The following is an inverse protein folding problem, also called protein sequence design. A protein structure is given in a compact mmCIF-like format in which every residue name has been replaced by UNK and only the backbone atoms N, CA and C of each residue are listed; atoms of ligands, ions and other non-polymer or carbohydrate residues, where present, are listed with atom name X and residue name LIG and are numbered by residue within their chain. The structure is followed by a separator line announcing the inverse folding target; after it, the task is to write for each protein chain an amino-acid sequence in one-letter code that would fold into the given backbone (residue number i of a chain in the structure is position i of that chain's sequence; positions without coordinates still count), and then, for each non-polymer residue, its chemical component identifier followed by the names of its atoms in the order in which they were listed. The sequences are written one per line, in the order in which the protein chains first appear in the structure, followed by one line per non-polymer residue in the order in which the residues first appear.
data_IF_731619292836
#
_entry.id   IF_731619292836
#
_cell.length_a   1.000
_cell.length_b   1.000
_cell.length_c   1.000
_cell.angle_alpha   90.00
_cell.angle_beta   90.00
_cell.angle_gamma   90.00
#
_symmetry.space_group_name_H-M   'P 1'
#
loop_
_entity.id
_entity.type
_entity.pdbx_description
1 polymer ?
#
# COMPACT_ATOMS: atom_id res chain seq x y z
N UNK A 1 9.02 -4.39 18.97
CA UNK A 1 8.99 -3.40 17.67
C UNK A 1 8.09 -4.38 16.53
N UNK A 2 7.26 -3.42 15.96
CA UNK A 2 6.46 -4.20 15.25
C UNK A 2 6.62 -3.38 13.62
N UNK A 3 6.44 -4.33 12.63
CA UNK A 3 6.69 -4.40 11.00
C UNK A 3 5.39 -4.49 10.53
N UNK A 4 5.10 -3.91 9.41
CA UNK A 4 3.95 -3.87 8.77
C UNK A 4 5.03 -4.49 7.08
N UNK A 5 4.97 -5.41 6.88
CA UNK A 5 4.93 -5.42 5.24
C UNK A 5 3.83 -5.86 4.26
N UNK A 6 3.78 -5.25 3.14
CA UNK A 6 3.02 -5.18 2.39
C UNK A 6 4.57 -5.10 0.70
N UNK A 7 3.84 -5.28 -0.40
CA UNK A 7 4.34 -5.63 -1.68
C UNK A 7 3.27 -5.00 -2.80
N UNK A 8 3.78 -4.87 -4.00
CA UNK A 8 3.14 -5.18 -5.20
C UNK A 8 2.32 -3.61 -5.81
N UNK A 9 2.01 -2.93 -4.77
CA UNK A 9 0.97 -2.02 -5.01
C UNK A 9 0.57 -0.88 -6.31
N UNK A 10 1.63 -1.60 -7.16
CA UNK A 10 1.34 -1.24 -8.79
C UNK A 10 1.20 -0.16 -9.15
N UNK A 11 1.00 1.29 -8.39
CA UNK A 11 0.80 2.95 -8.61
C UNK A 11 1.29 2.63 -9.79
N UNK A 12 0.33 3.73 -10.22
CA UNK A 12 0.39 4.33 -11.98
C UNK A 12 -0.24 3.36 -12.95
N UNK A 13 -0.42 1.63 -12.63
CA UNK A 13 -0.38 0.58 -13.38
C UNK A 13 -2.32 0.84 -14.14
N UNK A 14 -2.15 0.38 -14.92
CA UNK A 14 -3.30 -0.15 -15.93
C UNK A 14 -3.76 -1.07 -15.66
N UNK A 15 -5.18 -1.19 -15.04
CA UNK A 15 -5.80 -2.52 -15.20
C UNK A 15 -7.37 -2.65 -15.80
N UNK A 16 -6.88 -3.20 -16.68
CA UNK A 16 -8.02 -3.62 -18.21
C UNK A 16 -8.13 -2.38 -18.57
N UNK A 17 -7.62 -1.28 -19.05
CA UNK A 17 -8.18 -0.01 -19.38
C UNK A 17 -8.51 1.14 -18.15
N UNK A 18 -8.67 0.66 -17.48
CA UNK A 18 -9.14 1.91 -15.54
C UNK A 18 -7.55 1.77 -15.29
N UNK A 19 -7.63 3.30 -14.73
CA UNK A 19 -6.46 3.70 -13.84
C UNK A 19 -7.25 3.40 -12.54
N UNK A 20 -6.09 2.97 -11.59
CA UNK A 20 -6.81 2.64 -10.07
C UNK A 20 -6.02 3.44 -9.15
N UNK A 21 -6.20 5.31 -9.70
CA UNK A 21 -5.49 5.79 -8.49
C UNK A 21 -6.50 5.95 -7.58
N UNK A 22 -7.91 5.82 -7.54
CA UNK A 22 -8.99 6.26 -6.35
C UNK A 22 -8.86 4.95 -5.16
N UNK A 23 -8.64 4.07 -5.80
CA UNK A 23 -8.36 2.60 -5.19
C UNK A 23 -7.43 2.58 -4.06
N UNK A 24 -6.34 3.17 -4.80
CA UNK A 24 -4.52 3.28 -4.15
C UNK A 24 -4.78 4.57 -3.58
N UNK A 25 -5.61 5.60 -3.37
CA UNK A 25 -5.64 6.68 -2.44
C UNK A 25 -6.37 5.95 -1.12
N UNK A 26 -7.52 5.10 -1.54
CA UNK A 26 -8.51 4.89 -0.41
C UNK A 26 -7.68 3.68 0.43
N UNK A 27 -6.89 2.42 -0.27
CA UNK A 27 -5.75 1.76 0.12
C UNK A 27 -4.74 2.52 1.10
N UNK A 28 -4.07 3.73 0.86
CA UNK A 28 -3.32 4.35 1.62
C UNK A 28 -3.39 4.87 2.52
N UNK A 29 -4.91 5.43 2.63
CA UNK A 29 -5.76 6.08 3.83
C UNK A 29 -5.99 4.97 5.12
N UNK A 30 -6.75 3.62 4.41
CA UNK A 30 -6.31 2.74 5.58
C UNK A 30 -5.24 2.18 6.14
N UNK A 31 -4.02 1.78 5.08
CA UNK A 31 -3.23 1.52 5.43
C UNK A 31 -2.44 2.73 6.64
N UNK A 32 -2.43 3.80 6.80
CA UNK A 32 -2.22 4.70 7.72
C UNK A 32 -2.88 4.53 9.27
N UNK A 33 -4.58 4.32 8.99
CA UNK A 33 -5.27 4.19 9.85
C UNK A 33 -4.64 2.84 10.85
N UNK A 34 -4.53 1.94 9.68
CA UNK A 34 -4.11 0.27 10.55
C UNK A 34 -2.16 0.66 11.37
N UNK A 35 -1.62 1.39 10.92
CA UNK A 35 -0.53 1.94 11.28
C UNK A 35 -0.17 2.71 12.94
N UNK A 36 -1.55 3.74 12.67
CA UNK A 36 -1.53 4.25 13.84
C UNK A 36 -2.32 3.45 15.29
N UNK A 37 -3.54 2.66 14.22
CA UNK A 37 -4.00 1.77 15.83
C UNK A 37 -3.48 0.58 16.11
N UNK A 38 -2.04 0.06 15.05
CA UNK A 38 -1.39 -0.82 15.92
C UNK A 38 -0.02 -0.18 16.31
N UNK A 39 0.07 0.75 16.22
CA UNK A 39 1.45 1.39 16.61
C UNK A 39 3.04 0.71 15.79
N UNK A 40 2.30 0.33 14.62
CA UNK A 40 4.00 0.03 13.78
C UNK A 40 5.08 0.81 13.53
N UNK A 41 5.96 0.10 13.83
CA UNK A 41 7.32 0.83 13.86
C UNK A 41 7.88 1.42 12.66
N UNK A 42 7.39 0.82 11.72
CA UNK A 42 8.20 0.77 10.08
C UNK A 42 7.29 -0.36 9.33
N UNK A 43 7.06 0.42 8.07
CA UNK A 43 6.38 -0.07 7.08
C UNK A 43 7.53 -0.45 6.18
N UNK A 44 7.58 -1.68 5.61
CA UNK A 44 8.05 -2.22 4.17
C UNK A 44 7.54 -2.18 3.62
N UNK A 45 8.17 -1.80 2.22
CA UNK A 45 7.22 -1.65 0.87
C UNK A 45 8.45 -2.30 0.00
N UNK A 46 8.09 -4.16 -0.36
CA UNK A 46 8.63 -4.79 -1.85
C UNK A 46 8.57 -4.24 -2.68
N UNK A 47 9.18 -4.18 -3.89
CA UNK A 47 9.03 -3.95 -4.68
C UNK A 47 9.85 -5.54 -5.86
N UNK A 48 8.67 -6.02 -5.94
CA UNK A 48 9.25 -6.97 -7.68
C UNK A 48 9.09 -6.19 -8.76
N UNK A 49 10.25 -6.38 -9.54
CA UNK A 49 10.30 -5.42 -10.93
C UNK A 49 9.75 -7.37 -11.37
N UNK A 50 8.67 -7.10 -12.58
CA UNK A 50 8.51 -8.07 -13.56
C UNK A 50 9.69 -7.91 -14.66
#
# INVERSE_FOLDING_TARGET
MRILHTSDWHLGHTFHGRVLNDAHAAFGNHLVEVVAAESVNAVRILFQPC
#
